data_IF_655820509971
#
_entry.id   IF_655820509971
#
_cell.length_a   1.000
_cell.length_b   1.000
_cell.length_c   1.000
_cell.angle_alpha   90.00
_cell.angle_beta   90.00
_cell.angle_gamma   90.00
#
_symmetry.space_group_name_H-M   'P 1'
#
loop_
_entity.id
_entity.type
_entity.pdbx_description
1 polymer ?
#
# COMPACT_ATOMS: atom_id res chain seq x y z
N UNK A 1 3.64 -23.25 -6.15
CA UNK A 1 3.22 -22.01 -5.37
C UNK A 1 3.00 -21.22 -5.85
N UNK A 2 1.81 -20.54 -6.33
CA UNK A 2 1.56 -19.42 -7.37
C UNK A 2 1.88 -18.15 -6.43
N UNK A 3 3.41 -17.40 -7.33
CA UNK A 3 4.13 -16.15 -7.05
C UNK A 3 2.81 -15.40 -7.48
N UNK A 4 2.58 -14.91 -6.61
CA UNK A 4 1.88 -13.38 -6.13
C UNK A 4 2.86 -12.38 -7.51
N UNK A 5 1.87 -12.08 -8.49
CA UNK A 5 2.56 -10.92 -9.33
C UNK A 5 1.96 -9.44 -9.45
N UNK A 6 2.06 -8.41 -9.73
CA UNK A 6 1.42 -7.51 -9.79
C UNK A 6 1.40 -6.75 -11.07
N UNK A 7 1.12 -6.76 -11.92
CA UNK A 7 0.93 -5.64 -13.51
C UNK A 7 1.19 -4.30 -12.96
N UNK A 8 2.30 -4.10 -13.15
CA UNK A 8 1.96 -2.24 -13.87
C UNK A 8 0.92 -1.55 -14.69
N UNK A 9 0.43 -0.72 -14.20
CA UNK A 9 -0.67 -0.06 -15.25
C UNK A 9 0.06 1.01 -16.56
N UNK A 10 1.26 1.54 -16.04
CA UNK A 10 2.02 2.36 -17.49
C UNK A 10 2.45 1.37 -18.30
N UNK A 11 3.16 0.45 -17.72
CA UNK A 11 4.27 -0.17 -19.01
C UNK A 11 3.89 -1.89 -18.97
N UNK A 12 2.71 -1.99 -18.08
CA UNK A 12 2.19 -4.01 -18.58
C UNK A 12 3.14 -4.83 -17.60
N UNK A 13 4.52 -4.54 -16.96
CA UNK A 13 5.18 -5.36 -16.58
C UNK A 13 4.84 -5.96 -15.46
N UNK A 14 5.36 -7.01 -15.37
CA UNK A 14 4.39 -8.07 -13.84
C UNK A 14 5.87 -7.53 -12.78
N UNK A 15 5.43 -7.33 -11.97
CA UNK A 15 6.27 -7.36 -11.02
C UNK A 15 6.02 -7.73 -9.29
N UNK A 16 7.01 -8.17 -8.78
CA UNK A 16 6.38 -8.75 -8.02
C UNK A 16 5.18 -7.98 -6.30
N UNK A 17 4.56 -8.84 -5.62
CA UNK A 17 3.51 -7.85 -4.66
C UNK A 17 4.36 -7.00 -3.67
N UNK A 18 5.73 -7.42 -3.44
CA UNK A 18 6.57 -6.64 -2.37
C UNK A 18 7.13 -5.66 -3.07
N UNK A 19 7.14 -5.35 -4.57
CA UNK A 19 8.20 -4.14 -4.86
C UNK A 19 7.04 -2.72 -4.95
N UNK A 20 7.67 -1.51 -4.20
CA UNK A 20 7.21 -0.65 -4.92
C UNK A 20 6.60 0.05 -5.67
N UNK A 21 7.70 0.37 -6.53
CA UNK A 21 8.10 1.03 -7.84
C UNK A 21 8.42 -0.16 -8.96
N UNK A 22 8.02 -0.05 -10.15
CA UNK A 22 7.87 -0.59 -11.48
C UNK A 22 9.53 -1.07 -11.49
N UNK A 23 9.59 -2.11 -11.92
CA UNK A 23 11.36 -2.40 -12.65
C UNK A 23 11.58 -2.03 -13.39
N UNK A 24 10.76 -1.48 -14.51
CA UNK A 24 10.95 -0.74 -15.78
C UNK A 24 10.54 0.47 -15.89
N UNK A 25 9.52 0.87 -15.45
CA UNK A 25 9.43 2.36 -15.49
C UNK A 25 9.76 3.33 -14.74
N UNK A 26 9.93 2.53 -13.15
CA UNK A 26 10.05 3.52 -12.05
C UNK A 26 9.09 4.52 -11.34
N UNK A 27 7.47 3.83 -11.72
CA UNK A 27 6.45 4.55 -11.52
C UNK A 27 6.00 3.24 -10.51
N UNK A 28 5.53 4.73 -9.48
CA UNK A 28 4.81 3.71 -8.01
C UNK A 28 3.72 2.74 -8.62
N UNK A 29 3.76 1.06 -7.85
CA UNK A 29 2.54 0.37 -8.53
C UNK A 29 1.65 0.69 -7.73
N UNK A 30 0.31 0.44 -8.07
CA UNK A 30 -0.95 0.23 -7.07
C UNK A 30 -0.63 -0.59 -6.08
N UNK A 31 -0.28 -0.42 -5.23
CA UNK A 31 -0.38 -1.21 -3.52
C UNK A 31 -2.40 -1.02 -3.45
N UNK A 32 -2.41 -1.86 -3.16
CA UNK A 32 -3.47 -2.35 -2.52
C UNK A 32 -3.28 -1.62 -1.04
N UNK A 33 -3.70 -0.86 -0.38
CA UNK A 33 -3.61 -0.04 0.42
C UNK A 33 -4.21 -0.99 1.66
N UNK A 34 -3.19 -1.89 2.29
CA UNK A 34 -3.75 -2.38 3.74
C UNK A 34 -3.99 -1.85 4.65
N UNK A 35 -5.82 -1.78 4.69
CA UNK A 35 -6.56 -1.11 5.21
C UNK A 35 -6.23 -1.23 6.92
N UNK A 36 -4.90 -0.52 7.08
CA UNK A 36 -4.25 -0.95 8.70
C UNK A 36 -4.21 0.49 9.05
N UNK A 37 -4.43 1.57 9.06
CA UNK A 37 -5.10 2.69 10.04
C UNK A 37 -6.12 2.53 10.64
N UNK A 38 -6.94 1.96 11.57
CA UNK A 38 -7.44 2.19 12.36
C UNK A 38 -6.58 3.24 13.42
N UNK A 39 -6.36 4.51 13.29
CA UNK A 39 -5.88 5.15 14.17
C UNK A 39 -6.91 5.59 15.21
N UNK A 40 -7.58 4.62 16.61
CA UNK A 40 -8.09 4.93 17.43
C UNK A 40 -7.80 6.52 17.75
N UNK A 41 -8.43 7.05 17.53
CA UNK A 41 -8.19 8.44 18.12
C UNK A 41 -9.04 8.50 19.70
N UNK A 42 -8.00 8.13 20.48
CA UNK A 42 -8.55 7.86 22.05
C UNK A 42 -8.65 9.79 22.65
N UNK A 43 -9.81 10.60 22.26
CA UNK A 43 -10.38 11.15 22.74
C UNK A 43 -9.97 10.93 24.22
N UNK A 44 -8.64 11.57 25.33
CA UNK A 44 -9.08 11.90 25.90
C UNK A 44 -9.04 13.58 26.56
N UNK A 45 -10.65 13.47 26.51
CA UNK A 45 -11.57 14.78 27.51
C UNK A 45 -10.88 14.54 29.17
N UNK A 46 -10.14 15.52 29.32
CA UNK A 46 -10.32 15.49 31.14
C UNK A 46 -10.64 16.63 31.22
N UNK A 47 -12.33 16.17 31.49
CA UNK A 47 -13.26 17.52 32.11
C UNK A 47 -12.62 17.76 33.41
N UNK A 48 -11.46 18.92 33.60
CA UNK A 48 -11.01 19.46 34.85
C UNK A 48 -12.21 20.86 34.46
N UNK A 49 -12.76 20.58 35.74
CA UNK A 49 -13.73 21.68 36.33
C UNK A 49 -14.59 21.52 37.16
#
# INVERSE_FOLDING_TARGET
MSAKTLKCRDCDTNNATTAIDCVVCGLPLPRSRVRGARVSRVRRSRDLC
#
